data_IF_581054082742
#
_entry.id   IF_581054082742
#
_cell.length_a   1.000
_cell.length_b   1.000
_cell.length_c   1.000
_cell.angle_alpha   90.00
_cell.angle_beta   90.00
_cell.angle_gamma   90.00
#
_symmetry.space_group_name_H-M   'P 1'
#
loop_
_entity.id
_entity.type
_entity.pdbx_description
1 polymer ?
#
# COMPACT_ATOMS: atom_id res chain seq x y z
N UNK A 1 18.11 -21.35 -19.62
CA UNK A 1 16.59 -21.76 -18.94
C UNK A 1 16.94 -21.64 -17.58
N UNK A 2 16.04 -20.29 -17.02
CA UNK A 2 15.29 -20.70 -15.86
C UNK A 2 14.18 -20.04 -15.35
N UNK A 3 12.59 -20.93 -15.56
CA UNK A 3 11.70 -19.89 -14.74
C UNK A 3 11.65 -20.45 -13.65
N UNK A 4 12.18 -18.91 -13.31
CA UNK A 4 11.97 -18.91 -11.74
C UNK A 4 10.76 -18.72 -11.51
N UNK A 5 10.00 -19.58 -11.08
CA UNK A 5 8.55 -19.80 -10.65
C UNK A 5 8.52 -18.58 -9.85
N UNK A 6 7.20 -17.58 -10.38
CA UNK A 6 6.77 -16.17 -10.07
C UNK A 6 5.90 -16.33 -8.50
N UNK A 7 7.13 -16.77 -7.44
CA UNK A 7 6.78 -16.53 -5.96
C UNK A 7 5.98 -15.34 -5.68
N UNK A 8 4.79 -15.68 -5.61
CA UNK A 8 3.33 -14.43 -5.27
C UNK A 8 4.24 -13.79 -4.55
N UNK A 9 4.79 -12.55 -5.18
CA UNK A 9 5.67 -11.29 -3.40
C UNK A 9 3.90 -10.81 -3.73
N UNK A 10 3.62 -11.04 -2.13
CA UNK A 10 2.74 -10.59 -1.57
C UNK A 10 3.01 -8.87 -1.27
N UNK A 11 2.35 -7.79 -2.14
CA UNK A 11 2.71 -6.22 -1.86
C UNK A 11 1.93 -6.03 -1.50
N UNK A 12 1.41 -4.78 -0.26
CA UNK A 12 0.87 -4.10 0.19
C UNK A 12 0.50 -2.83 -0.43
N UNK A 13 -0.21 -2.18 -1.21
CA UNK A 13 -0.53 -0.94 -1.19
C UNK A 13 -1.01 -0.28 0.25
N UNK A 14 -0.75 0.99 0.51
CA UNK A 14 -1.70 1.59 1.58
C UNK A 14 -1.46 3.33 1.49
N UNK A 15 -2.55 4.11 1.56
CA UNK A 15 -2.58 5.59 1.64
C UNK A 15 -1.79 5.73 2.88
N UNK A 16 -0.88 7.11 3.01
CA UNK A 16 -0.34 7.19 4.12
C UNK A 16 -1.43 8.92 4.36
N UNK A 17 -1.72 9.36 5.89
CA UNK A 17 -2.50 10.53 5.82
C UNK A 17 -1.96 11.55 5.13
N UNK A 18 -0.86 11.77 4.62
CA UNK A 18 0.19 12.87 3.42
C UNK A 18 -0.59 12.83 2.57
N UNK A 19 -1.72 11.70 2.06
CA UNK A 19 -2.14 11.28 0.28
C UNK A 19 -1.16 10.95 -0.53
N UNK A 20 0.19 10.65 -0.19
CA UNK A 20 1.34 9.30 -0.71
C UNK A 20 0.94 8.39 -0.23
N UNK A 21 0.83 7.28 -1.42
CA UNK A 21 0.62 6.13 -1.67
C UNK A 21 2.29 5.18 -0.99
N UNK A 22 2.33 4.55 0.05
CA UNK A 22 3.81 3.95 -0.15
C UNK A 22 3.39 2.07 -0.34
N UNK A 23 4.31 1.34 -0.48
CA UNK A 23 4.55 -0.44 -0.52
C UNK A 23 4.42 -0.67 0.51
N UNK A 24 4.05 -1.80 1.04
CA UNK A 24 4.70 -2.73 2.05
C UNK A 24 4.99 -4.03 1.74
N UNK A 25 5.82 -4.67 2.25
CA UNK A 25 6.38 -6.28 1.35
C UNK A 25 7.61 -6.48 2.91
N UNK A 26 7.01 -7.83 3.60
CA UNK A 26 7.77 -8.51 3.88
C UNK A 26 8.55 -7.20 5.82
N UNK A 27 7.01 -6.65 5.68
CA UNK A 27 7.71 -5.30 6.95
C UNK A 27 8.40 -3.98 6.99
N UNK A 28 9.06 -4.34 5.63
CA UNK A 28 9.94 -2.99 5.03
C UNK A 28 8.80 -2.40 4.17
N UNK A 29 9.06 -0.84 4.17
CA UNK A 29 8.06 -0.24 3.28
C UNK A 29 9.01 1.02 2.18
N UNK A 30 8.52 0.98 1.47
CA UNK A 30 8.81 1.32 0.07
C UNK A 30 7.99 2.63 -0.52
N UNK A 31 8.48 3.43 -1.12
CA UNK A 31 7.88 4.86 -1.45
C UNK A 31 7.84 4.86 -3.11
N UNK A 32 6.80 5.42 -4.14
CA UNK A 32 7.37 5.59 -5.50
C UNK A 32 8.05 6.68 -5.56
N UNK A 33 9.60 6.34 -6.67
CA UNK A 33 10.56 7.23 -6.36
C UNK A 33 10.96 7.61 -7.95
N UNK A 34 10.96 6.83 -8.78
CA UNK A 34 11.28 7.18 -10.32
C UNK A 34 10.66 6.39 -10.56
N UNK A 35 10.45 7.26 -12.45
CA UNK A 35 10.13 6.06 -13.23
C UNK A 35 11.12 5.64 -14.20
N UNK A 36 10.79 3.89 -14.06
CA UNK A 36 12.28 3.14 -14.45
C UNK A 36 11.48 2.64 -15.90
N UNK A 37 10.40 2.28 -16.32
CA UNK A 37 10.38 1.98 -17.86
C UNK A 37 9.24 2.69 -18.33
N UNK A 38 8.56 2.61 -19.75
CA UNK A 38 7.22 3.68 -20.37
C UNK A 38 5.93 3.24 -19.12
N UNK A 39 6.08 2.01 -18.85
CA UNK A 39 4.70 1.64 -17.83
C UNK A 39 5.00 0.97 -16.66
N UNK A 40 6.18 1.12 -16.00
CA UNK A 40 7.09 1.23 -14.67
C UNK A 40 7.60 2.22 -13.79
N UNK A 41 7.34 1.95 -12.46
CA UNK A 41 8.28 2.46 -11.51
C UNK A 41 8.74 2.04 -10.58
N UNK A 42 9.90 2.73 -10.23
CA UNK A 42 11.13 1.82 -9.49
C UNK A 42 9.87 2.61 -7.65
N UNK A 43 9.52 1.58 -6.85
CA UNK A 43 9.88 1.45 -5.66
C UNK A 43 10.79 1.39 -4.48
N UNK A 44 11.74 2.58 -4.36
CA UNK A 44 12.62 2.55 -3.24
C UNK A 44 12.55 2.37 -1.62
N UNK A 45 13.40 1.85 -0.61
CA UNK A 45 12.77 1.26 0.20
C UNK A 45 13.18 2.85 1.02
N UNK A 46 12.14 3.22 1.91
CA UNK A 46 12.20 4.19 2.44
C UNK A 46 13.57 4.55 3.28
N UNK A 47 14.31 3.79 3.94
CA UNK A 47 15.45 3.99 4.55
C UNK A 47 16.44 4.09 3.04
N UNK A 48 16.31 4.54 2.13
CA UNK A 48 17.08 4.59 0.81
C UNK A 48 17.78 5.80 1.37
N UNK A 49 17.60 6.95 1.68
CA UNK A 49 17.29 8.43 2.22
C UNK A 49 18.79 8.63 3.20
N UNK A 50 18.43 7.32 3.97
CA UNK A 50 18.34 7.70 5.94
C UNK A 50 19.92 7.06 5.74
N UNK A 51 20.62 7.47 7.09
CA UNK A 51 21.52 6.74 7.37
C UNK A 51 21.70 4.98 7.04
N UNK A 52 20.95 4.32 6.43
CA UNK A 52 21.18 2.99 6.36
C UNK A 52 21.60 2.73 4.86
N UNK A 53 21.19 3.93 3.99
CA UNK A 53 21.90 4.30 2.41
C UNK A 53 21.13 2.82 1.48
N UNK A 54 19.96 2.08 2.10
CA UNK A 54 19.65 1.08 1.88
C UNK A 54 18.90 0.71 0.48
N UNK A 55 19.64 -0.10 -0.64
CA UNK A 55 19.08 -0.21 -1.67
C UNK A 55 18.33 -1.17 -2.06
N UNK A 56 17.60 -1.58 -1.59
CA UNK A 56 16.65 -2.17 -1.63
C UNK A 56 15.48 -2.05 -2.79
N UNK A 57 14.96 -2.04 -3.44
CA UNK A 57 14.00 -1.68 -4.71
C UNK A 57 12.77 -2.56 -5.30
N UNK A 58 11.30 -2.48 -5.31
CA UNK A 58 11.14 -3.02 -6.60
C UNK A 58 10.75 -2.19 -7.77
N UNK A 59 10.55 -2.75 -8.86
CA UNK A 59 10.30 -2.22 -10.40
C UNK A 59 8.44 -2.38 -10.42
N UNK A 60 7.36 -1.98 -10.43
CA UNK A 60 6.04 -2.29 -10.70
C UNK A 60 5.24 -1.25 -11.55
N UNK A 61 4.97 -2.21 -12.85
CA UNK A 61 3.75 -1.79 -13.67
C UNK A 61 2.20 -0.64 -13.13
N UNK A 62 2.01 -0.03 -14.23
CA UNK A 62 0.69 0.26 -13.69
C UNK A 62 -0.17 -0.42 -13.83
N UNK A 63 -0.01 -2.04 -14.48
CA UNK A 63 -0.86 -2.87 -14.11
C UNK A 63 -0.54 -3.93 -12.27
N UNK A 64 -0.13 -3.08 -11.94
CA UNK A 64 -0.01 -3.34 -10.21
C UNK A 64 0.95 -4.75 -10.41
N UNK A 65 2.08 -5.02 -11.28
CA UNK A 65 2.61 -6.43 -11.65
C UNK A 65 4.25 -5.93 -11.30
N UNK A 66 4.69 -6.91 -10.54
CA UNK A 66 6.34 -6.78 -9.87
C UNK A 66 7.30 -7.23 -10.73
N UNK A 67 8.07 -6.36 -11.55
CA UNK A 67 8.87 -6.96 -12.55
C UNK A 67 10.10 -7.55 -12.29
N UNK A 68 10.54 -7.03 -11.10
CA UNK A 68 11.60 -7.41 -10.21
C UNK A 68 11.76 -6.68 -8.88
N UNK A 69 12.03 -7.56 -7.98
CA UNK A 69 12.30 -7.27 -6.38
C UNK A 69 13.50 -7.73 -6.45
N UNK A 70 14.50 -6.51 -5.31
CA UNK A 70 15.48 -6.47 -4.39
C UNK A 70 15.16 -6.51 -3.26
N UNK A 71 15.01 -7.39 -2.18
CA UNK A 71 15.02 -7.66 -0.97
C UNK A 71 15.63 -7.78 0.12
N UNK A 72 16.85 -7.16 -0.29
CA UNK A 72 18.41 -7.24 0.70
C UNK A 72 18.27 -6.22 1.15
N UNK A 73 18.18 -6.21 2.48
CA UNK A 73 17.92 -4.57 3.04
C UNK A 73 19.18 -4.98 4.29
N UNK A 74 20.19 -3.36 3.99
CA UNK A 74 21.46 -3.44 4.68
C UNK A 74 20.79 -2.77 6.32
N UNK A 75 19.56 -3.18 7.18
CA UNK A 75 18.98 -2.41 8.06
C UNK A 75 17.64 -3.55 8.42
N UNK A 76 17.37 -3.07 9.49
CA UNK A 76 16.67 -4.13 10.26
C UNK A 76 14.48 -3.29 9.61
N UNK A 77 13.83 -4.40 10.08
CA UNK A 77 12.45 -3.71 9.60
C UNK A 77 12.26 -2.63 10.22
N UNK A 78 10.93 -1.88 9.52
CA UNK A 78 10.69 -0.81 10.02
C UNK A 78 9.72 -0.69 11.42
N UNK A 79 10.29 -0.10 12.58
CA UNK A 79 9.06 -1.22 13.67
C UNK A 79 7.90 0.15 13.88
N UNK A 80 7.34 0.72 12.66
CA UNK A 80 6.19 1.19 12.19
C UNK A 80 5.17 0.23 12.56
N UNK A 81 4.63 -0.16 13.95
CA UNK A 81 3.36 -0.61 14.01
C UNK A 81 2.42 -0.72 12.97
N UNK A 82 2.16 -1.91 12.55
CA UNK A 82 0.74 -2.10 11.65
C UNK A 82 0.20 -0.79 11.48
N UNK A 83 -1.05 -0.75 10.47
CA UNK A 83 -1.86 0.11 10.83
C UNK A 83 -2.85 -0.38 11.74
N UNK A 84 -3.02 0.28 12.49
CA UNK A 84 -3.60 -0.04 13.98
C UNK A 84 -5.21 -0.63 13.11
N UNK A 85 -4.87 -1.41 13.12
CA UNK A 85 -6.89 -1.63 12.75
C UNK A 85 -7.74 -0.72 14.04
N UNK A 86 -8.84 -0.23 13.79
CA UNK A 86 -9.36 0.87 14.42
C UNK A 86 -9.45 -0.40 15.54
N UNK A 87 -9.14 -0.18 16.71
CA UNK A 87 -9.43 -1.04 17.81
C UNK A 87 -10.61 -0.61 18.50
N UNK A 88 -11.78 -1.69 18.08
CA UNK A 88 -12.64 -2.07 18.47
C UNK A 88 -12.59 -1.59 19.95
N UNK A 89 -13.17 -1.03 20.47
CA UNK A 89 -13.23 -0.55 21.46
C UNK A 89 -14.54 -1.86 22.35
N UNK A 90 -14.44 -2.52 23.31
CA UNK A 90 -15.48 -3.16 23.74
C UNK A 90 -16.78 -2.94 23.82
N UNK A 91 -17.65 -3.05 22.79
CA UNK A 91 -18.93 -2.31 23.60
C UNK A 91 -19.33 -3.12 24.41
N UNK A 92 -19.50 -2.64 25.41
CA UNK A 92 -20.10 -2.89 27.12
C UNK A 92 -21.64 -3.02 26.63
N UNK A 93 -22.69 -4.41 26.66
CA UNK A 93 -23.72 -4.58 26.50
C UNK A 93 -24.61 -3.93 27.46
N UNK A 94 -24.95 -2.65 27.85
CA UNK A 94 -26.13 -2.16 28.86
C UNK A 94 -26.19 -0.76 27.87
N UNK A 95 -26.95 0.15 27.10
CA UNK A 95 -28.36 -0.62 27.61
C UNK A 95 -29.23 0.07 25.69
N UNK A 96 -30.39 -1.12 25.85
CA UNK A 96 -30.85 -1.00 24.88
C UNK A 96 -32.32 0.10 24.95
N UNK A 97 -32.21 1.46 24.07
CA UNK A 97 -34.20 1.33 23.79
C UNK A 97 -33.73 2.88 22.94
N UNK A 98 -34.34 2.45 21.54
CA UNK A 98 -35.33 3.09 21.07
C UNK A 98 -34.96 4.87 20.93
N UNK A 99 -35.56 5.48 19.27
CA UNK A 99 -35.86 6.11 18.98
C UNK A 99 -35.47 6.60 17.37
N UNK A 100 -36.49 6.14 16.08
CA UNK A 100 -36.71 6.34 14.75
C UNK A 100 -36.20 7.95 14.13
N UNK A 101 -35.92 8.04 13.13
CA UNK A 101 -35.84 8.71 11.77
C UNK A 101 -34.68 9.15 10.82
N UNK A 102 -34.69 9.02 10.09
CA UNK A 102 -33.44 10.21 8.96
C UNK A 102 -32.65 9.05 8.39
N UNK A 103 -32.84 8.60 7.18
CA UNK A 103 -31.88 8.15 6.16
C UNK A 103 -30.71 9.27 5.43
N UNK A 104 -29.75 8.93 5.92
CA UNK A 104 -28.85 9.60 4.88
C UNK A 104 -27.86 8.60 4.87
N UNK A 105 -27.89 7.78 3.67
CA UNK A 105 -26.76 7.00 2.73
C UNK A 105 -25.66 7.60 3.32
N UNK A 106 -25.09 7.37 4.04
CA UNK A 106 -23.25 7.34 4.35
C UNK A 106 -22.99 6.84 3.85
N UNK A 107 -22.34 6.22 2.40
CA UNK A 107 -21.90 4.84 1.64
C UNK A 107 -20.45 5.56 2.43
N UNK A 108 -20.30 3.91 2.91
CA UNK A 108 -18.57 4.00 3.38
C UNK A 108 -18.07 3.90 2.50
N UNK A 109 -16.69 5.00 2.29
CA UNK A 109 -15.69 4.65 1.12
C UNK A 109 -14.96 3.40 2.28
N UNK A 110 -15.29 2.13 1.59
CA UNK A 110 -14.63 1.19 1.58
C UNK A 110 -13.83 1.17 0.35
N UNK A 111 -13.54 1.73 -0.72
CA UNK A 111 -12.18 2.06 -1.65
C UNK A 111 -10.97 1.63 -1.04
N UNK A 112 -11.10 0.38 -1.44
CA UNK A 112 -9.28 -0.13 -0.63
C UNK A 112 -7.99 0.83 -1.54
N UNK A 113 -7.18 1.02 -0.62
CA UNK A 113 -5.96 1.71 -0.89
C UNK A 113 -5.74 1.75 -2.62
N UNK A 114 -5.74 0.24 -2.97
CA UNK A 114 -5.37 -0.41 -4.41
C UNK A 114 -6.31 0.25 -5.28
N UNK A 115 -7.83 0.34 -5.05
CA UNK A 115 -8.86 0.89 -5.83
C UNK A 115 -8.25 2.25 -6.34
N UNK A 116 -8.18 3.02 -4.87
CA UNK A 116 -8.01 4.24 -5.44
C UNK A 116 -6.64 4.66 -6.07
N UNK A 117 -5.30 3.99 -5.92
CA UNK A 117 -4.21 4.02 -7.20
C UNK A 117 -4.75 3.43 -8.43
N UNK A 118 -5.67 2.59 -8.59
CA UNK A 118 -6.10 1.99 -9.97
C UNK A 118 -7.09 2.99 -10.36
N UNK A 119 -8.05 3.94 -9.78
CA UNK A 119 -9.19 4.76 -10.18
C UNK A 119 -7.20 6.23 -10.47
N UNK A 120 -7.01 6.40 -9.85
CA UNK A 120 -5.88 7.43 -10.16
C UNK A 120 -4.39 7.19 -11.48
N UNK A 121 -4.81 6.25 -11.54
CA UNK A 121 -3.60 5.54 -12.78
C UNK A 121 -4.14 4.77 -13.89
N UNK A 122 -6.45 4.89 -13.55
CA UNK A 122 -6.96 4.53 -15.12
C UNK A 122 -7.33 5.81 -15.69
N UNK A 123 -7.17 6.51 -15.12
CA UNK A 123 -7.66 7.93 -16.00
C UNK A 123 -6.50 8.41 -17.27
N UNK A 124 -5.92 7.82 -17.78
CA UNK A 124 -5.11 7.76 -18.52
C UNK A 124 -5.45 6.70 -19.97
N UNK A 125 -6.65 5.77 -20.23
CA UNK A 125 -6.96 5.42 -20.90
C UNK A 125 -8.54 6.11 -21.41
N UNK A 126 -8.49 7.09 -21.68
CA UNK A 126 -9.75 7.78 -22.77
C UNK A 126 -9.30 8.72 -23.53
N UNK A 127 -9.22 8.32 -25.15
CA UNK A 127 -9.14 8.82 -25.96
C UNK A 127 -7.50 9.50 -26.57
#
# INVERSE_FOLDING_TARGET
MYNKTRSEINVEFYLRPSGRINLRLNNFTFYKHLKARTNAYRWSCTAYGSKWKCKAHLIITDKLEVLKASIDHSHPPSSRKEPRLPSLKPINKSDAYNKQNGHPTINPPSLTPLHDYLIAHSVYNNY
#
